data_IF_801191835132
#
_entry.id   IF_801191835132
#
_cell.length_a   1.000
_cell.length_b   1.000
_cell.length_c   1.000
_cell.angle_alpha   90.00
_cell.angle_beta   90.00
_cell.angle_gamma   90.00
#
_symmetry.space_group_name_H-M   'P 1'
#
loop_
_entity.id
_entity.type
_entity.pdbx_description
1 polymer ?
#
# COMPACT_ATOMS: atom_id res chain seq x y z
N UNK A 1 -10.21 6.76 -7.31
CA UNK A 1 -11.47 7.58 -7.39
C UNK A 1 -11.53 8.60 -6.41
N UNK A 2 -12.03 8.29 -5.01
CA UNK A 2 -12.25 8.36 -3.88
C UNK A 2 -11.58 9.78 -3.81
N UNK A 3 -9.92 9.00 -3.88
CA UNK A 3 -8.66 10.29 -3.72
C UNK A 3 -8.86 11.36 -4.01
N UNK A 4 -9.45 11.15 -5.44
CA UNK A 4 -9.01 12.54 -6.53
C UNK A 4 -10.74 13.78 -6.16
N UNK A 5 -12.15 12.94 -5.77
CA UNK A 5 -13.28 13.99 -5.16
C UNK A 5 -12.80 14.22 -3.98
N UNK A 6 -11.98 13.35 -2.99
CA UNK A 6 -11.42 14.21 -2.00
C UNK A 6 -10.84 15.10 -1.70
N UNK A 7 -9.40 15.56 -2.62
CA UNK A 7 -8.79 16.55 -3.32
C UNK A 7 -9.11 17.72 -3.57
N UNK A 8 -9.91 16.95 -4.78
CA UNK A 8 -11.04 18.12 -5.53
C UNK A 8 -12.06 19.38 -3.97
N UNK A 9 -12.61 18.37 -3.91
CA UNK A 9 -12.97 19.26 -2.58
C UNK A 9 -12.48 19.80 -1.41
N UNK A 10 -11.14 19.84 -1.58
CA UNK A 10 -10.25 20.75 -0.55
C UNK A 10 -9.77 22.06 -1.09
N UNK A 11 -9.65 21.85 -2.85
CA UNK A 11 -8.92 23.34 -3.46
C UNK A 11 -9.61 24.34 -3.07
N UNK A 12 -10.93 24.73 -2.99
CA UNK A 12 -11.07 25.79 -2.41
C UNK A 12 -10.61 26.48 -1.10
N UNK A 13 -10.95 24.90 -0.20
CA UNK A 13 -9.68 25.67 1.15
C UNK A 13 -8.09 25.85 1.13
N UNK A 14 -7.38 25.64 0.19
CA UNK A 14 -6.08 25.18 -0.31
C UNK A 14 -6.13 26.93 -1.20
N UNK A 15 -7.17 27.39 -2.06
CA UNK A 15 -6.85 28.79 -2.46
C UNK A 15 -7.08 30.02 -1.49
N UNK A 16 -6.85 29.66 0.15
CA UNK A 16 -7.03 30.75 1.42
C UNK A 16 -8.24 32.11 0.81
N UNK A 17 -9.18 31.82 0.59
CA UNK A 17 -10.60 32.74 -0.14
C UNK A 17 -11.11 32.92 1.30
N UNK A 18 -10.69 34.31 2.27
CA UNK A 18 -11.23 34.69 3.19
C UNK A 18 -10.33 34.80 4.44
N UNK A 19 -10.73 35.68 5.39
CA UNK A 19 -10.07 35.86 6.62
C UNK A 19 -9.68 34.69 7.44
N UNK A 20 -8.54 34.67 7.61
CA UNK A 20 -8.09 32.98 8.52
C UNK A 20 -7.69 31.78 7.53
N UNK A 21 -7.61 32.16 6.76
CA UNK A 21 -7.15 31.19 5.08
C UNK A 21 -5.53 31.07 5.23
N UNK A 22 -4.89 31.84 5.78
CA UNK A 22 -3.63 31.46 6.41
C UNK A 22 -3.23 30.32 7.37
N UNK A 23 -4.09 29.59 7.86
CA UNK A 23 -3.73 28.23 8.97
C UNK A 23 -4.68 27.75 8.10
N UNK A 24 -5.92 27.44 7.17
CA UNK A 24 -6.40 26.78 6.38
C UNK A 24 -5.67 26.28 5.31
N UNK A 25 -5.07 27.00 4.47
CA UNK A 25 -4.45 26.85 3.40
C UNK A 25 -3.23 25.39 3.47
N UNK A 26 -2.41 25.55 4.19
CA UNK A 26 -1.47 25.12 4.72
C UNK A 26 -1.67 23.51 5.23
N UNK A 27 -3.17 23.58 6.27
CA UNK A 27 -3.40 22.51 6.88
C UNK A 27 -3.97 21.48 5.19
N UNK A 28 -4.57 22.42 3.94
CA UNK A 28 -5.52 21.51 3.35
C UNK A 28 -4.17 21.17 1.98
N UNK A 29 -3.69 21.78 2.20
CA UNK A 29 -2.39 21.11 1.33
C UNK A 29 -1.25 20.00 1.73
N UNK A 30 -1.67 20.04 3.03
CA UNK A 30 -0.85 19.19 4.00
C UNK A 30 -1.55 17.50 3.42
N UNK A 31 -3.11 17.45 3.77
CA UNK A 31 -3.62 16.77 3.30
C UNK A 31 -3.90 16.24 2.01
N UNK A 32 -3.75 16.68 1.08
CA UNK A 32 -4.05 17.13 -0.43
C UNK A 32 -2.90 15.75 -0.72
N UNK A 33 -1.78 16.98 -0.38
CA UNK A 33 -0.17 15.78 -0.63
C UNK A 33 -0.27 14.33 0.25
N UNK A 34 -0.71 14.62 1.25
CA UNK A 34 -0.68 12.93 1.97
C UNK A 34 -1.71 11.78 1.21
N UNK A 35 -2.54 12.58 0.79
CA UNK A 35 -3.56 11.56 0.07
C UNK A 35 -2.73 10.97 -1.43
N UNK A 36 -2.13 12.21 -1.53
CA UNK A 36 -1.41 11.42 -3.63
C UNK A 36 -0.54 10.66 -2.70
N UNK A 37 0.26 10.69 -1.75
CA UNK A 37 1.63 10.22 -1.32
C UNK A 37 1.69 8.83 -0.63
N UNK A 38 0.08 8.88 -0.20
CA UNK A 38 -0.23 7.69 0.42
C UNK A 38 -0.87 6.67 -0.92
N UNK A 39 -1.30 7.27 -1.70
CA UNK A 39 -2.05 6.29 -2.75
C UNK A 39 -0.23 5.74 -3.90
N UNK A 40 0.62 6.56 -4.03
CA UNK A 40 1.57 6.02 -4.78
C UNK A 40 2.55 5.27 -3.71
N UNK A 41 2.83 5.55 -2.78
CA UNK A 41 3.15 4.65 -1.53
C UNK A 41 2.60 3.12 -1.41
N UNK A 42 1.57 3.13 -1.61
CA UNK A 42 0.67 1.97 -1.33
C UNK A 42 0.72 1.46 -2.83
N UNK A 43 0.85 1.70 -3.74
CA UNK A 43 1.23 1.56 -5.17
C UNK A 43 2.89 0.32 -5.39
N UNK A 44 3.48 1.15 -4.36
CA UNK A 44 5.55 0.90 -4.73
C UNK A 44 4.96 -0.08 -3.36
N UNK A 45 4.97 0.27 -2.45
CA UNK A 45 4.96 -0.51 -0.78
C UNK A 45 4.33 -2.08 -1.04
N UNK A 46 3.43 -2.24 -1.52
CA UNK A 46 2.49 -3.28 -1.33
C UNK A 46 3.46 -4.44 -2.19
N UNK A 47 3.86 -4.61 -3.49
CA UNK A 47 4.67 -4.94 -4.48
C UNK A 47 6.33 -5.66 -3.46
N UNK A 48 6.26 -4.60 -3.01
CA UNK A 48 8.08 -4.57 -1.71
C UNK A 48 7.92 -5.44 -0.93
N UNK A 49 6.57 -4.84 0.12
CA UNK A 49 6.34 -6.07 1.15
C UNK A 49 6.33 -7.74 0.56
N UNK A 50 5.26 -7.45 -0.51
CA UNK A 50 4.72 -9.07 -1.29
C UNK A 50 6.32 -9.64 -1.17
N UNK A 51 7.19 -9.21 -2.40
CA UNK A 51 8.43 -10.06 -2.23
C UNK A 51 9.40 -9.91 -1.18
N UNK A 52 9.71 -9.50 -0.28
CA UNK A 52 10.05 -9.71 1.21
C UNK A 52 9.28 -10.45 1.66
N UNK A 53 8.07 -10.72 1.90
CA UNK A 53 6.98 -11.90 2.49
C UNK A 53 7.63 -13.46 1.64
N UNK A 54 7.26 -12.92 0.39
CA UNK A 54 8.09 -14.44 -0.72
C UNK A 54 9.42 -15.00 0.02
N UNK A 55 9.98 -14.04 -0.30
CA UNK A 55 11.84 -14.30 0.14
C UNK A 55 11.99 -14.54 1.34
N UNK A 56 11.02 -14.64 2.98
CA UNK A 56 11.04 -14.40 3.83
C UNK A 56 10.64 -16.28 3.88
N UNK A 57 9.43 -16.31 3.40
CA UNK A 57 8.59 -17.66 3.41
C UNK A 57 9.59 -18.66 2.76
N UNK A 58 10.07 -18.46 1.59
CA UNK A 58 10.89 -19.55 1.26
C UNK A 58 12.30 -19.86 2.11
N UNK A 59 13.24 -18.58 2.62
CA UNK A 59 13.91 -18.92 3.81
C UNK A 59 13.37 -19.80 5.23
N UNK A 60 12.16 -19.24 5.50
CA UNK A 60 11.84 -20.17 6.61
C UNK A 60 11.08 -21.52 6.23
N UNK A 61 10.50 -21.58 4.63
CA UNK A 61 10.07 -22.90 4.58
C UNK A 61 11.63 -23.64 4.05
N UNK A 62 12.34 -23.26 3.30
CA UNK A 62 14.12 -24.08 3.58
C UNK A 62 14.26 -24.35 4.68
N UNK A 63 14.66 -23.35 5.84
CA UNK A 63 14.95 -23.97 7.72
C UNK A 63 13.66 -24.76 7.54
N UNK A 64 12.76 -25.18 7.73
CA UNK A 64 11.42 -25.98 8.21
C UNK A 64 11.34 -27.00 7.07
N UNK A 65 11.67 -27.13 6.38
CA UNK A 65 11.34 -27.85 5.60
C UNK A 65 12.65 -29.11 5.14
N UNK A 66 13.48 -28.63 5.83
CA UNK A 66 14.54 -29.51 6.27
C UNK A 66 14.11 -30.69 7.03
N UNK A 67 13.27 -30.14 7.88
CA UNK A 67 12.25 -31.25 9.23
C UNK A 67 10.98 -31.58 8.77
N UNK A 68 10.43 -31.10 7.82
CA UNK A 68 9.49 -31.46 7.06
C UNK A 68 9.35 -31.75 6.04
N UNK A 69 9.27 -33.74 6.17
CA UNK A 69 9.51 -34.53 4.99
C UNK A 69 8.84 -34.24 3.80
N UNK A 70 9.34 -35.27 2.42
CA UNK A 70 8.72 -35.20 1.45
C UNK A 70 7.32 -34.57 1.43
N UNK A 71 6.36 -33.68 1.39
CA UNK A 71 4.83 -34.13 0.39
C UNK A 71 5.01 -35.26 -0.48
N UNK A 72 4.23 -36.23 0.07
CA UNK A 72 3.80 -37.39 -0.97
C UNK A 72 2.61 -36.89 -1.92
N UNK A 73 2.42 -36.35 -2.64
CA UNK A 73 1.63 -36.08 -3.72
C UNK A 73 1.35 -37.34 -4.31
N UNK A 74 0.26 -38.62 -3.64
CA UNK A 74 -0.22 -39.32 -4.70
C UNK A 74 -1.51 -39.29 -5.19
N UNK A 75 -1.39 -38.32 -6.23
CA UNK A 75 -2.01 -38.98 -7.63
C UNK A 75 -1.98 -37.25 -8.80
N UNK A 76 -1.28 -38.14 -9.46
CA UNK A 76 -1.58 -37.91 -10.91
C UNK A 76 -1.27 -39.04 -11.80
N UNK A 77 -1.35 -40.28 -11.48
CA UNK A 77 -2.01 -41.09 -12.93
C UNK A 77 -3.19 -41.64 -12.28
N UNK A 78 -3.80 -41.20 -13.40
CA UNK A 78 -4.95 -42.23 -13.85
C UNK A 78 -5.47 -41.27 -14.93
N UNK A 79 -5.78 -41.61 -16.16
CA UNK A 79 -6.58 -41.87 -17.18
C UNK A 79 -8.25 -40.45 -17.38
#
# INVERSE_FOLDING_TARGET
>A
MTTIAMAAGMVPSALAFGEGGEFRAPMAVAVIAGLIFSTLLSLVFVPAVFLLMDSLGRVLGGLLGRFVGPRDDPQATWV
#
